data_IF_647116962927
#
_entry.id   IF_647116962927
#
_cell.length_a   1.000
_cell.length_b   1.000
_cell.length_c   1.000
_cell.angle_alpha   90.00
_cell.angle_beta   90.00
_cell.angle_gamma   90.00
#
_symmetry.space_group_name_H-M   'P 1'
#
loop_
_entity.id
_entity.type
_entity.pdbx_description
1 polymer ?
#
# COMPACT_ATOMS: atom_id res chain seq x y z
N UNK A 1 37.92 -49.29 63.60
CA UNK A 1 37.72 -48.79 62.29
C UNK A 1 36.91 -47.81 61.59
N UNK A 2 37.60 -46.39 60.98
CA UNK A 2 36.93 -45.23 61.05
C UNK A 2 37.08 -45.46 59.27
N UNK A 3 35.36 -45.28 59.08
CA UNK A 3 35.27 -45.36 57.30
C UNK A 3 35.07 -43.57 56.94
N UNK A 4 35.37 -43.59 56.37
CA UNK A 4 35.75 -42.34 55.79
C UNK A 4 34.78 -41.73 54.38
N UNK A 5 33.80 -41.20 54.83
CA UNK A 5 32.83 -40.78 53.45
C UNK A 5 33.45 -39.69 52.61
N UNK A 6 34.03 -39.93 51.34
CA UNK A 6 34.40 -39.16 50.71
C UNK A 6 32.79 -38.31 49.78
N UNK A 7 32.85 -36.84 50.32
CA UNK A 7 31.55 -36.26 49.42
C UNK A 7 31.99 -35.42 48.03
N UNK A 8 31.84 -36.21 47.20
CA UNK A 8 32.04 -35.60 45.68
C UNK A 8 31.14 -34.17 45.48
N UNK A 9 32.15 -33.45 45.61
CA UNK A 9 31.61 -31.39 45.11
C UNK A 9 31.39 -31.95 43.50
N UNK A 10 29.89 -31.35 42.88
CA UNK A 10 30.14 -31.43 41.56
C UNK A 10 29.40 -29.81 41.42
N UNK A 11 30.88 -29.09 40.97
CA UNK A 11 30.99 -27.93 40.41
C UNK A 11 30.30 -27.71 39.26
N UNK A 12 29.37 -27.13 39.12
CA UNK A 12 28.40 -26.46 37.93
C UNK A 12 28.70 -25.42 37.58
N UNK A 13 29.55 -25.49 36.74
CA UNK A 13 29.70 -24.31 35.45
C UNK A 13 28.84 -23.68 35.45
N UNK A 14 28.20 -22.71 35.67
CA UNK A 14 27.55 -21.67 34.30
C UNK A 14 27.69 -21.18 33.61
N UNK A 15 27.73 -21.69 32.36
CA UNK A 15 28.43 -21.29 30.89
C UNK A 15 27.64 -19.53 31.04
N UNK A 16 27.44 -18.35 31.36
CA UNK A 16 27.68 -17.52 31.19
C UNK A 16 28.04 -17.35 29.55
N UNK A 17 26.69 -17.54 28.65
CA UNK A 17 26.54 -17.23 27.40
C UNK A 17 26.38 -15.93 27.37
N UNK A 18 27.81 -14.85 27.25
CA UNK A 18 27.59 -13.37 27.00
C UNK A 18 26.84 -13.02 25.84
N UNK A 19 25.55 -12.91 25.52
CA UNK A 19 25.32 -12.44 24.27
C UNK A 19 25.48 -10.85 23.95
N UNK A 20 27.27 -10.99 22.56
CA UNK A 20 27.05 -9.73 22.35
C UNK A 20 25.97 -9.33 21.81
N UNK A 21 25.60 -8.17 22.31
CA UNK A 21 24.33 -7.39 21.65
C UNK A 21 25.26 -6.81 20.39
N UNK A 22 25.55 -7.23 19.33
CA UNK A 22 25.92 -6.88 18.04
C UNK A 22 25.07 -5.86 17.24
N UNK A 23 25.55 -4.48 17.76
CA UNK A 23 24.94 -3.53 17.14
C UNK A 23 24.26 -3.69 15.41
N UNK A 24 23.25 -3.34 14.78
CA UNK A 24 23.26 -3.51 13.21
C UNK A 24 24.59 -2.88 12.49
N UNK A 25 24.96 -2.93 11.62
CA UNK A 25 25.86 -2.63 10.79
C UNK A 25 24.70 -1.13 9.70
N UNK A 26 25.86 -0.38 10.33
CA UNK A 26 25.60 0.77 9.55
C UNK A 26 25.93 1.08 8.56
N UNK A 27 25.63 1.16 6.70
CA UNK A 27 25.79 1.45 5.54
C UNK A 27 25.64 2.89 5.33
N UNK A 28 26.46 3.56 4.95
CA UNK A 28 26.00 5.04 4.57
C UNK A 28 26.08 4.73 2.85
N UNK A 29 25.15 5.69 2.45
CA UNK A 29 24.61 6.07 0.50
C UNK A 29 24.84 6.97 0.70
N UNK A 30 26.30 7.79 -0.09
CA UNK A 30 25.38 9.18 -0.41
C UNK A 30 25.41 9.55 -1.88
N UNK A 31 24.79 10.41 -1.65
CA UNK A 31 24.82 11.01 -2.98
C UNK A 31 25.54 11.11 -4.04
N UNK A 32 25.52 10.54 -5.26
CA UNK A 32 26.63 10.49 -6.34
C UNK A 32 25.71 10.45 -7.99
N UNK A 33 25.95 11.86 -8.00
CA UNK A 33 25.78 12.18 -10.06
C UNK A 33 25.64 11.56 -10.78
N UNK A 34 26.71 10.63 -10.79
CA UNK A 34 26.97 9.88 -11.65
C UNK A 34 25.97 8.35 -11.49
N UNK A 35 25.58 8.31 -10.53
CA UNK A 35 24.68 6.96 -10.56
C UNK A 35 22.91 7.59 -10.29
N UNK A 36 22.63 6.40 -11.74
CA UNK A 36 21.50 6.73 -12.22
C UNK A 36 19.83 5.78 -12.06
N UNK A 37 20.15 4.42 -10.84
CA UNK A 37 19.72 3.59 -9.89
C UNK A 37 20.35 2.79 -8.66
N UNK A 38 19.61 3.30 -7.71
CA UNK A 38 20.28 3.18 -6.25
C UNK A 38 19.84 1.82 -6.37
N UNK A 39 18.56 0.58 -7.04
CA UNK A 39 17.99 -0.13 -6.73
C UNK A 39 18.87 -1.46 -6.79
N UNK A 40 20.04 -1.36 -7.90
CA UNK A 40 20.61 -2.94 -7.28
C UNK A 40 21.66 -2.99 -6.00
N UNK A 41 22.23 -1.52 -5.96
CA UNK A 41 22.92 -1.44 -4.68
C UNK A 41 22.40 -1.87 -3.20
N UNK A 42 21.11 -1.65 -3.34
CA UNK A 42 19.98 -1.33 -2.21
C UNK A 42 19.87 -2.96 -2.11
N UNK A 43 19.52 -3.53 -3.36
CA UNK A 43 19.39 -5.16 -3.05
C UNK A 43 20.49 -5.74 -2.89
N UNK A 44 21.66 -5.49 -3.24
CA UNK A 44 23.12 -5.95 -2.52
C UNK A 44 22.87 -5.82 -1.66
N UNK A 45 23.03 -4.56 -0.92
CA UNK A 45 23.10 -4.82 0.60
C UNK A 45 22.04 -5.73 1.49
N UNK A 46 20.81 -5.67 0.85
CA UNK A 46 19.93 -6.38 1.45
C UNK A 46 20.09 -7.87 1.48
N UNK A 47 20.68 -8.34 0.10
CA UNK A 47 20.89 -9.78 0.29
C UNK A 47 22.57 -10.33 0.62
N UNK A 48 23.30 -9.21 0.91
CA UNK A 48 24.23 -9.46 2.02
C UNK A 48 23.73 -9.34 3.49
N UNK A 49 22.93 -8.68 3.86
CA UNK A 49 21.98 -9.13 5.20
C UNK A 49 20.93 -9.86 5.15
N UNK A 50 20.84 -11.05 4.97
CA UNK A 50 19.22 -12.09 4.79
C UNK A 50 18.77 -12.02 5.85
N UNK A 51 19.30 -11.90 6.80
CA UNK A 51 18.62 -12.37 8.61
C UNK A 51 18.38 -10.22 9.30
N UNK A 52 19.24 -9.38 8.27
CA UNK A 52 18.67 -8.06 8.32
C UNK A 52 20.12 -7.55 9.43
N UNK A 53 19.54 -6.79 10.89
CA UNK A 53 20.78 -6.02 11.44
C UNK A 53 21.08 -5.39 10.75
N UNK A 54 20.95 -4.65 10.04
CA UNK A 54 21.17 -3.40 9.37
C UNK A 54 20.80 -1.73 9.11
N UNK A 55 21.77 -0.87 8.80
CA UNK A 55 21.21 0.34 8.90
C UNK A 55 21.46 1.04 7.67
N UNK A 56 20.35 1.65 6.64
CA UNK A 56 20.94 2.00 5.48
C UNK A 56 20.57 2.97 5.30
N UNK A 57 21.79 4.14 5.68
CA UNK A 57 21.64 5.61 5.82
C UNK A 57 22.03 6.43 4.50
N UNK A 58 20.96 7.06 3.71
CA UNK A 58 20.89 7.63 2.98
C UNK A 58 21.62 9.24 3.40
N UNK A 59 22.43 9.67 2.47
CA UNK A 59 22.89 11.13 2.97
C UNK A 59 21.66 11.51 2.10
N UNK A 60 21.84 13.42 2.08
CA UNK A 60 21.20 14.30 1.72
C UNK A 60 21.28 13.94 -0.35
N UNK A 61 20.46 14.36 -0.59
CA UNK A 61 20.41 14.21 -1.94
C UNK A 61 18.81 13.40 -2.76
N UNK A 62 18.82 13.69 -3.49
CA UNK A 62 17.76 12.79 -4.90
C UNK A 62 18.51 11.19 -5.19
N UNK A 63 18.12 10.28 -4.56
CA UNK A 63 18.05 9.01 -5.19
C UNK A 63 17.38 8.04 -5.57
N UNK A 64 17.31 7.88 -7.19
CA UNK A 64 16.65 6.98 -7.91
C UNK A 64 16.68 5.56 -7.95
N UNK A 65 15.44 5.21 -8.01
CA UNK A 65 15.03 3.98 -8.16
C UNK A 65 14.10 3.11 -9.28
N UNK A 66 14.49 2.23 -9.89
CA UNK A 66 13.69 1.86 -11.25
C UNK A 66 13.55 0.35 -11.17
N UNK A 67 12.69 -0.08 -11.84
CA UNK A 67 11.83 -0.89 -12.17
C UNK A 67 12.84 -2.32 -12.48
N UNK A 68 13.30 -2.26 -13.55
CA UNK A 68 14.06 -2.86 -14.03
C UNK A 68 14.94 -3.70 -12.92
N UNK A 69 15.87 -3.18 -12.09
CA UNK A 69 16.89 -4.11 -11.26
C UNK A 69 16.02 -3.90 -9.80
N UNK A 70 14.61 -3.60 -9.64
CA UNK A 70 13.54 -4.44 -8.46
C UNK A 70 13.78 -5.46 -8.41
N UNK A 71 13.55 -6.03 -7.13
CA UNK A 71 13.17 -7.47 -6.96
C UNK A 71 11.25 -7.54 -7.27
N UNK A 72 10.90 -8.79 -8.04
CA UNK A 72 9.78 -9.15 -8.54
C UNK A 72 9.27 -9.64 -7.52
N UNK A 73 7.65 -10.20 -7.14
CA UNK A 73 7.13 -10.82 -6.67
C UNK A 73 5.71 -10.64 -6.63
N UNK A 74 4.76 -11.76 -6.89
CA UNK A 74 3.44 -11.81 -6.86
C UNK A 74 2.84 -11.35 -5.63
N UNK A 75 2.16 -9.99 -5.41
CA UNK A 75 1.44 -9.78 -4.04
C UNK A 75 -0.12 -9.63 -4.44
N UNK A 76 -0.44 -10.53 -3.49
CA UNK A 76 -1.88 -10.23 -2.56
C UNK A 76 -1.90 -8.98 -1.86
N UNK A 77 -2.63 -8.08 -2.43
CA UNK A 77 -2.75 -7.20 -1.03
C UNK A 77 -3.69 -6.55 -1.22
N UNK A 78 -4.71 -7.05 0.56
CA UNK A 78 -6.14 -6.35 0.56
C UNK A 78 -6.45 -4.73 0.09
N UNK A 79 -7.50 -4.72 -0.84
CA UNK A 79 -8.18 -3.12 -0.89
C UNK A 79 -6.84 -2.70 -1.60
N UNK A 80 -6.21 -3.42 -2.70
CA UNK A 80 -5.50 -3.27 -3.78
C UNK A 80 -5.37 -4.13 -4.13
N UNK A 81 -4.98 -3.69 -5.86
CA UNK A 81 -4.71 -4.82 -7.28
C UNK A 81 -3.68 -5.85 -6.78
N UNK A 82 -4.19 -7.35 -6.70
CA UNK A 82 -3.22 -8.29 -6.74
C UNK A 82 -2.34 -8.56 -7.92
N UNK A 83 -1.30 -9.11 -7.96
CA UNK A 83 -0.15 -9.39 -9.24
C UNK A 83 1.27 -9.67 -8.81
N UNK A 84 1.41 -9.32 -10.01
CA UNK A 84 3.07 -9.44 -10.23
C UNK A 84 3.60 -8.13 -9.75
N UNK A 85 4.55 -7.47 -8.81
CA UNK A 85 5.11 -6.18 -8.51
C UNK A 85 6.66 -5.96 -8.32
N UNK A 86 7.21 -5.59 -9.17
CA UNK A 86 8.48 -5.02 -8.71
C UNK A 86 9.24 -4.24 -7.29
N UNK A 87 9.40 -4.72 -6.14
CA UNK A 87 9.48 -3.75 -4.88
C UNK A 87 11.10 -3.16 -4.96
N UNK A 88 11.64 -2.12 -5.08
CA UNK A 88 12.46 -1.44 -4.61
C UNK A 88 12.94 -2.06 -2.96
N UNK A 89 12.69 -1.98 -2.00
CA UNK A 89 13.45 -2.62 -0.86
C UNK A 89 12.31 -4.07 -0.69
N UNK A 90 12.45 -4.76 -0.38
CA UNK A 90 11.81 -6.00 -0.62
C UNK A 90 12.77 -6.75 0.78
N UNK A 91 12.27 -6.61 2.25
CA UNK A 91 12.19 -6.98 2.95
C UNK A 91 11.23 -8.31 3.57
N UNK A 92 11.91 -9.28 3.52
CA UNK A 92 11.03 -10.64 3.79
C UNK A 92 12.13 -11.31 4.90
N UNK A 93 11.69 -11.77 6.13
CA UNK A 93 12.22 -12.85 7.41
C UNK A 93 13.22 -11.89 7.76
N UNK A 94 13.53 -10.63 8.06
CA UNK A 94 14.72 -9.71 8.52
C UNK A 94 14.08 -9.19 9.49
N UNK A 95 14.80 -8.77 10.37
CA UNK A 95 14.99 -8.64 11.74
C UNK A 95 15.92 -7.09 11.86
N UNK A 96 14.79 -6.03 12.60
CA UNK A 96 15.99 -5.16 13.07
C UNK A 96 17.07 -4.25 11.56
N UNK A 97 15.89 -3.96 10.64
CA UNK A 97 16.33 -3.14 10.05
C UNK A 97 15.65 -1.70 9.90
N UNK A 98 17.15 -1.02 9.80
CA UNK A 98 16.51 0.34 9.61
C UNK A 98 17.21 1.30 8.22
N UNK A 99 15.99 1.33 7.97
CA UNK A 99 16.21 2.49 6.29
C UNK A 99 16.06 4.09 6.88
N UNK A 100 17.20 5.21 7.04
CA UNK A 100 17.00 6.31 7.31
C UNK A 100 17.71 7.48 6.67
N UNK A 101 17.20 8.66 6.37
CA UNK A 101 17.78 9.43 5.82
C UNK A 101 18.06 11.15 6.18
N UNK A 102 18.14 11.88 5.78
CA UNK A 102 18.89 13.12 6.69
C UNK A 102 17.66 14.54 6.39
N UNK A 103 16.64 13.61 6.53
CA UNK A 103 14.88 14.60 6.54
C UNK A 103 14.99 14.99 5.01
N UNK A 104 14.34 16.25 5.25
CA UNK A 104 13.81 16.56 4.09
C UNK A 104 14.80 16.84 2.73
N UNK A 105 16.07 16.46 2.96
CA UNK A 105 16.98 16.39 2.35
C UNK A 105 17.31 15.31 1.71
N UNK A 106 16.60 14.23 2.01
CA UNK A 106 16.61 12.81 1.51
C UNK A 106 15.79 12.67 0.59
N UNK A 107 15.77 12.38 -0.61
CA UNK A 107 14.05 12.48 -1.52
C UNK A 107 14.87 10.84 -2.25
N UNK A 108 13.72 10.02 -1.83
CA UNK A 108 13.67 8.76 -2.42
C UNK A 108 12.71 8.50 -3.68
N UNK A 109 13.30 8.83 -5.06
CA UNK A 109 12.41 8.86 -5.97
C UNK A 109 12.51 7.60 -7.09
N UNK A 110 10.92 7.40 -6.73
CA UNK A 110 10.80 5.92 -7.89
C UNK A 110 10.11 5.99 -9.13
N UNK A 111 10.65 5.41 -10.16
CA UNK A 111 9.94 5.61 -11.37
C UNK A 111 9.51 4.18 -11.67
N UNK A 112 8.27 5.03 -12.22
CA UNK A 112 7.09 4.02 -12.93
C UNK A 112 6.43 2.85 -11.88
N UNK A 113 6.15 1.48 -12.71
CA UNK A 113 5.75 0.57 -11.98
C UNK A 113 6.15 0.36 -10.82
N UNK A 114 7.07 0.66 -9.93
CA UNK A 114 7.17 -0.03 -8.67
C UNK A 114 6.77 -0.05 -7.31
N UNK A 115 6.60 -0.89 -6.69
CA UNK A 115 6.48 -0.63 -4.89
C UNK A 115 7.80 0.06 -4.04
N UNK A 116 7.89 1.04 -3.67
CA UNK A 116 8.69 1.34 -2.89
C UNK A 116 9.02 0.27 -1.59
N UNK A 117 8.44 -0.13 -0.02
CA UNK A 117 8.60 -0.74 0.42
C UNK A 117 7.99 -1.93 -0.04
N UNK A 118 8.14 -2.92 0.85
CA UNK A 118 7.41 -4.35 0.78
C UNK A 118 7.88 -4.98 2.29
N UNK A 119 7.62 -5.10 3.06
CA UNK A 119 7.76 -6.01 4.68
C UNK A 119 7.35 -6.97 4.69
N UNK A 120 8.04 -8.08 4.76
CA UNK A 120 7.11 -9.19 4.83
C UNK A 120 7.63 -10.79 5.83
N UNK A 121 6.50 -11.13 6.86
CA UNK A 121 7.39 -11.99 8.08
C UNK A 121 9.11 -11.19 8.98
N UNK A 122 8.74 -9.65 8.70
CA UNK A 122 9.82 -9.40 10.15
C UNK A 122 9.55 -8.89 11.29
N UNK A 123 10.46 -8.80 11.47
CA UNK A 123 10.31 -8.06 12.98
C UNK A 123 11.31 -6.97 13.08
N UNK A 124 10.50 -5.52 13.88
CA UNK A 124 11.69 -4.26 14.57
C UNK A 124 12.05 -3.46 13.00
N UNK A 125 11.02 -2.71 12.48
CA UNK A 125 11.88 -2.89 10.87
C UNK A 125 11.43 -0.71 11.33
N UNK A 126 12.99 -0.28 10.72
CA UNK A 126 11.86 1.00 10.99
C UNK A 126 12.51 2.01 9.75
N UNK A 127 11.80 2.67 9.56
CA UNK A 127 12.13 4.19 8.28
C UNK A 127 11.90 5.28 9.05
N UNK A 128 12.93 6.48 8.79
CA UNK A 128 13.03 7.46 9.20
C UNK A 128 13.87 8.77 8.57
N UNK A 129 12.82 9.21 8.32
CA UNK A 129 13.49 10.92 8.11
C UNK A 129 14.01 10.81 6.24
N UNK A 130 13.04 10.90 5.28
CA UNK A 130 13.41 10.93 4.43
C UNK A 130 11.99 11.53 3.84
N UNK A 131 11.61 11.49 2.47
CA UNK A 131 10.44 12.06 1.30
C UNK A 131 10.35 11.03 0.45
N UNK A 132 9.19 10.50 0.25
CA UNK A 132 9.09 9.41 -1.27
C UNK A 132 7.90 10.36 -2.27
N UNK A 133 8.92 10.22 -3.28
CA UNK A 133 8.04 10.78 -4.51
C UNK A 133 8.16 10.05 -5.96
N UNK A 134 7.04 9.61 -6.58
CA UNK A 134 7.69 9.48 -7.77
C UNK A 134 7.91 10.47 -9.09
N UNK A 135 8.49 10.37 -10.26
CA UNK A 135 8.83 11.06 -10.75
C UNK A 135 7.55 11.37 -12.13
N UNK A 136 6.73 10.37 -12.35
CA UNK A 136 5.63 10.46 -12.95
C UNK A 136 4.30 9.77 -11.31
N UNK A 137 3.33 10.90 -11.43
CA UNK A 137 2.39 10.76 -10.71
C UNK A 137 1.38 9.34 -11.05
N UNK A 138 0.84 8.69 -10.53
CA UNK A 138 -0.11 7.65 -10.75
C UNK A 138 -1.86 8.19 -11.07
N UNK A 139 -1.69 9.89 -10.94
CA UNK A 139 -2.81 10.62 -11.17
C UNK A 139 -2.84 11.35 -12.39
N UNK A 140 -3.62 11.50 -13.34
CA UNK A 140 -3.37 12.74 -14.02
C UNK A 140 -4.55 13.80 -13.46
N UNK A 141 -4.05 15.39 -13.46
CA UNK A 141 -4.43 15.88 -13.31
C UNK A 141 -4.85 17.27 -14.83
N UNK A 142 -6.03 18.10 -14.69
CA UNK A 142 -5.77 18.96 -15.81
C UNK A 142 -6.42 20.03 -15.52
N UNK A 143 -6.41 21.18 -15.56
CA UNK A 143 -7.53 22.53 -15.29
C UNK A 143 -8.73 22.30 -16.40
N UNK A 144 -9.59 22.55 -16.01
CA UNK A 144 -10.87 22.54 -16.81
C UNK A 144 -11.13 24.01 -17.42
N UNK A 145 -10.48 24.02 -18.76
CA UNK A 145 -10.95 25.54 -19.35
C UNK A 145 -12.17 25.62 -20.26
N UNK A 146 -12.88 24.95 -20.50
CA UNK A 146 -13.96 24.92 -20.99
C UNK A 146 -15.42 23.90 -20.74
N UNK A 147 -16.63 23.81 -20.94
CA UNK A 147 -17.24 23.03 -21.06
C UNK A 147 -18.62 23.35 -22.21
N UNK A 148 -18.84 22.20 -22.46
CA UNK A 148 -19.78 22.80 -23.70
C UNK A 148 -21.17 21.42 -23.64
N UNK A 149 -22.67 21.76 -23.06
CA UNK A 149 -23.62 21.25 -22.24
C UNK A 149 -24.30 20.44 -23.71
N UNK A 150 -24.08 21.63 -24.95
CA UNK A 150 -25.10 20.73 -26.42
C UNK A 150 -24.18 19.81 -26.42
N UNK A 151 -23.11 19.71 -26.72
CA UNK A 151 -21.91 18.55 -27.59
C UNK A 151 -21.22 17.79 -25.95
N UNK A 152 -22.16 17.43 -25.07
CA UNK A 152 -21.32 17.21 -23.66
C UNK A 152 -19.84 17.02 -23.94
N UNK A 153 -18.99 17.86 -23.75
CA UNK A 153 -17.74 17.97 -24.12
C UNK A 153 -17.08 19.00 -23.00
N UNK A 154 -15.88 18.83 -22.39
CA UNK A 154 -15.25 19.24 -21.52
C UNK A 154 -13.47 19.49 -22.40
N UNK A 155 -13.07 20.78 -21.84
CA UNK A 155 -11.95 21.29 -22.69
C UNK A 155 -10.83 21.42 -21.15
N UNK A 156 -9.68 20.43 -21.34
CA UNK A 156 -8.84 20.48 -20.36
C UNK A 156 -7.16 21.20 -20.57
N UNK A 157 -7.01 21.67 -19.58
CA UNK A 157 -5.07 21.59 -19.83
C UNK A 157 -4.81 20.87 -19.10
N UNK A 158 -3.82 20.18 -19.15
CA UNK A 158 -3.21 18.60 -18.87
C UNK A 158 -2.40 20.06 -17.90
N UNK A 159 -1.79 19.18 -16.42
CA UNK A 159 -0.77 19.77 -15.61
C UNK A 159 0.46 19.36 -16.25
N UNK A 160 0.68 18.16 -16.50
CA UNK A 160 1.83 17.08 -17.33
C UNK A 160 1.46 17.10 -19.12
N UNK A 161 1.13 17.51 -20.01
CA UNK A 161 0.48 17.67 -21.87
C UNK A 161 1.71 16.61 -21.86
N UNK A 162 2.89 16.24 -21.60
CA UNK A 162 3.80 15.14 -22.54
C UNK A 162 3.63 13.91 -21.77
N UNK A 163 2.69 13.58 -20.69
CA UNK A 163 2.48 12.20 -20.13
C UNK A 163 0.92 12.05 -20.51
N UNK A 164 0.21 12.96 -21.65
CA UNK A 164 -0.96 12.67 -21.91
C UNK A 164 -1.36 11.99 -23.67
N UNK A 165 -1.86 10.81 -23.81
CA UNK A 165 -1.55 10.26 -24.66
C UNK A 165 -3.17 10.25 -25.62
N UNK A 166 -3.69 10.21 -27.12
CA UNK A 166 -4.71 9.64 -27.67
C UNK A 166 -3.97 8.42 -27.96
N UNK A 167 -4.74 7.46 -27.28
CA UNK A 167 -5.09 5.57 -28.00
C UNK A 167 -6.39 5.22 -28.73
N UNK A 168 -6.32 5.28 -29.82
CA UNK A 168 -7.69 4.68 -30.84
C UNK A 168 -8.55 5.56 -30.33
N UNK A 169 -8.35 6.76 -30.20
CA UNK A 169 -9.43 8.24 -29.98
C UNK A 169 -9.83 8.26 -28.34
N UNK A 170 -9.21 6.91 -27.72
CA UNK A 170 -9.17 7.25 -25.99
C UNK A 170 -8.04 8.09 -25.43
N UNK A 171 -8.55 8.90 -24.35
CA UNK A 171 -7.58 9.68 -23.17
C UNK A 171 -6.84 8.78 -22.75
N UNK A 172 -5.63 8.66 -22.29
CA UNK A 172 -4.23 7.80 -21.61
C UNK A 172 -3.79 8.57 -20.94
N UNK A 173 -3.06 8.56 -20.06
CA UNK A 173 -1.72 9.02 -19.30
C UNK A 173 -1.09 7.81 -19.21
N UNK A 174 0.30 8.11 -18.69
CA UNK A 174 1.55 7.79 -19.02
C UNK A 174 2.37 7.59 -17.72
N UNK A 175 3.44 6.96 -17.19
CA UNK A 175 4.81 7.01 -16.43
C UNK A 175 5.83 6.25 -17.30
N UNK A 176 6.42 6.11 -16.31
CA UNK A 176 8.33 5.78 -17.20
C UNK A 176 7.65 4.54 -17.71
N UNK A 177 7.21 3.32 -16.98
CA UNK A 177 6.81 1.86 -17.76
C UNK A 177 5.38 1.43 -17.67
N UNK A 178 4.81 2.47 -18.08
CA UNK A 178 2.97 1.80 -17.31
C UNK A 178 2.26 3.03 -18.35
N UNK A 179 1.38 2.77 -18.49
CA UNK A 179 -0.06 3.53 -18.61
C UNK A 179 -1.10 3.13 -18.91
N UNK A 180 -2.71 4.12 -18.26
CA UNK A 180 -3.10 3.58 -18.07
C UNK A 180 -4.55 4.84 -18.66
N UNK A 181 -5.81 4.12 -19.40
CA UNK A 181 -6.81 4.88 -19.74
C UNK A 181 -7.61 5.64 -18.92
N UNK A 182 -7.97 6.44 -19.52
CA UNK A 182 -9.18 7.24 -18.14
C UNK A 182 -9.76 6.43 -17.20
N UNK A 183 -11.17 6.84 -16.61
CA UNK A 183 -11.61 5.98 -15.59
C UNK A 183 -12.01 6.35 -14.42
N UNK A 184 -11.66 6.65 -13.70
CA UNK A 184 -12.42 7.40 -12.16
C UNK A 184 -11.54 8.27 -11.91
N UNK A 185 -12.94 9.45 -11.87
CA UNK A 185 -12.21 10.91 -11.86
C UNK A 185 -13.13 11.22 -10.85
N UNK A 186 -12.24 12.41 -10.06
CA UNK A 186 -12.76 13.50 -9.13
C UNK A 186 -12.73 14.81 -9.03
N UNK A 187 -13.30 15.71 -8.85
CA UNK A 187 -13.30 16.92 -9.37
C UNK A 187 -12.94 17.86 -8.03
N UNK A 188 -11.78 18.27 -8.12
CA UNK A 188 -11.55 19.46 -7.35
C UNK A 188 -11.47 20.89 -7.21
N UNK A 189 -11.79 21.67 -6.22
CA UNK A 189 -11.45 23.12 -6.14
C UNK A 189 -10.25 23.44 -6.15
N UNK A 190 -9.48 24.17 -7.22
CA UNK A 190 -7.74 24.88 -6.90
C UNK A 190 -7.61 25.76 -5.87
N UNK A 191 -8.69 26.67 -5.10
CA UNK A 191 -8.95 27.65 -4.57
C UNK A 191 -8.68 26.84 -3.18
N UNK A 192 -9.67 26.06 -2.34
CA UNK A 192 -9.21 24.98 -0.92
C UNK A 192 -8.59 23.85 -1.25
N UNK A 193 -8.40 23.40 -2.55
CA UNK A 193 -7.33 22.03 -2.65
C UNK A 193 -8.75 20.86 -2.01
N UNK A 194 -9.54 20.69 -2.06
CA UNK A 194 -10.40 19.81 -1.73
C UNK A 194 -11.67 19.09 -3.01
N UNK A 195 -11.72 18.14 -2.83
CA UNK A 195 -13.03 18.02 -3.90
C UNK A 195 -14.04 18.82 -3.70
N UNK A 196 -14.92 18.77 -5.03
CA UNK A 196 -16.51 19.36 -4.91
C UNK A 196 -17.58 19.20 -4.28
N UNK A 197 -17.97 19.96 -3.52
CA UNK A 197 -19.03 19.71 -2.74
C UNK A 197 -20.08 18.40 -3.70
N UNK A 198 -20.38 17.32 -3.17
CA UNK A 198 -21.33 16.33 -4.42
C UNK A 198 -20.39 16.49 -5.59
N UNK A 199 -18.94 15.98 -5.59
CA UNK A 199 -18.28 15.87 -6.61
C UNK A 199 -18.83 14.56 -7.85
N UNK A 200 -19.34 13.23 -7.06
CA UNK A 200 -19.99 12.38 -7.70
C UNK A 200 -20.90 12.56 -9.03
N UNK A 201 -21.23 14.12 -8.38
CA UNK A 201 -22.25 14.76 -9.99
C UNK A 201 -21.53 14.70 -11.03
N UNK A 202 -20.05 14.97 -10.94
CA UNK A 202 -19.24 15.69 -12.12
C UNK A 202 -18.35 13.92 -12.73
N UNK A 203 -18.87 12.99 -11.94
CA UNK A 203 -18.12 11.65 -11.96
C UNK A 203 -18.90 11.13 -14.04
N UNK A 204 -17.70 10.68 -14.80
CA UNK A 204 -17.74 10.50 -16.01
C UNK A 204 -18.36 8.33 -15.43
N UNK A 205 -19.00 8.10 -16.00
CA UNK A 205 -19.67 6.63 -16.53
C UNK A 205 -18.99 6.09 -17.50
N UNK A 206 -17.55 5.22 -16.34
CA UNK A 206 -16.87 4.53 -17.32
C UNK A 206 -17.50 3.47 -17.93
N UNK A 207 -18.56 3.15 -17.96
CA UNK A 207 -19.37 2.14 -18.83
C UNK A 207 -19.15 2.89 -20.14
N UNK A 208 -19.38 4.14 -20.51
CA UNK A 208 -19.57 4.68 -21.72
C UNK A 208 -18.05 4.85 -22.43
N UNK A 209 -17.32 5.25 -23.54
CA UNK A 209 -16.55 5.77 -23.86
C UNK A 209 -16.12 7.03 -24.36
N UNK A 210 -15.13 7.61 -23.31
CA UNK A 210 -14.82 8.94 -23.63
C UNK A 210 -14.13 9.21 -24.75
N UNK A 211 -14.10 10.17 -25.69
CA UNK A 211 -13.59 10.42 -26.74
C UNK A 211 -12.42 12.01 -26.37
N UNK A 212 -11.36 11.93 -26.95
CA UNK A 212 -10.46 12.82 -26.92
C UNK A 212 -9.64 13.00 -28.15
N UNK A 213 -9.76 14.73 -28.36
CA UNK A 213 -8.92 15.33 -29.21
C UNK A 213 -7.59 15.89 -29.00
N UNK A 214 -6.68 16.52 -29.20
CA UNK A 214 -6.06 17.91 -28.96
C UNK A 214 -6.44 19.47 -29.81
N UNK A 215 -6.73 20.02 -29.03
CA UNK A 215 -7.32 21.40 -29.65
C UNK A 215 -5.60 22.05 -29.43
N UNK A 216 -4.80 22.56 -30.80
CA UNK A 216 -3.73 23.33 -30.77
C UNK A 216 -2.70 22.20 -30.00
N UNK A 217 -1.81 23.39 -28.93
CA UNK A 217 -0.39 22.52 -28.47
C UNK A 217 -0.85 22.46 -27.24
N UNK A 218 -1.66 22.78 -26.48
CA UNK A 218 -1.80 22.28 -25.06
C UNK A 218 -3.35 22.24 -24.63
N UNK A 219 -4.16 21.89 -25.46
CA UNK A 219 -5.20 21.55 -25.07
C UNK A 219 -6.32 20.22 -25.44
N UNK A 220 -6.80 19.85 -24.46
CA UNK A 220 -7.71 18.35 -24.82
C UNK A 220 -9.22 18.69 -24.58
N UNK A 221 -9.87 18.18 -25.69
CA UNK A 221 -11.15 18.52 -25.47
C UNK A 221 -11.60 16.40 -25.55
N UNK A 222 -12.51 16.39 -24.29
CA UNK A 222 -12.89 15.09 -23.93
C UNK A 222 -14.53 15.26 -24.71
N UNK A 223 -14.94 14.47 -25.15
CA UNK A 223 -16.25 14.30 -25.92
C UNK A 223 -16.74 12.88 -25.59
N UNK A 224 -18.55 13.20 -25.34
CA UNK A 224 -19.35 11.66 -24.76
C UNK A 224 -19.10 12.07 -23.33
N UNK A 225 -18.74 13.16 -22.99
CA UNK A 225 -18.71 12.80 -21.44
C UNK A 225 -20.11 13.16 -20.45
N UNK A 226 -20.00 11.32 -19.70
CA UNK A 226 -21.16 11.31 -19.54
C UNK A 226 -21.15 11.14 -17.74
N UNK A 227 -22.19 12.57 -17.43
CA UNK A 227 -21.91 12.81 -15.86
C UNK A 227 -23.63 13.56 -15.82
N UNK A 228 -23.63 13.64 -14.54
CA UNK A 228 -24.87 14.44 -14.16
C UNK A 228 -24.81 15.96 -14.85
N UNK A 229 -23.80 16.74 -14.22
CA UNK A 229 -23.43 17.63 -14.38
C UNK A 229 -22.01 17.86 -15.06
N UNK A 230 -21.81 18.90 -15.65
CA UNK A 230 -20.23 19.39 -16.73
C UNK A 230 -19.09 20.12 -15.37
N UNK A 231 -18.19 19.37 -15.58
CA UNK A 231 -16.81 20.10 -14.69
C UNK A 231 -17.47 21.59 -15.00
N UNK A 232 -17.16 22.27 -14.31
CA UNK A 232 -17.20 23.90 -14.23
C UNK A 232 -15.96 24.68 -14.40
N UNK A 233 -15.65 25.28 -15.47
CA UNK A 233 -14.64 25.97 -15.70
C UNK A 233 -13.67 26.37 -14.38
N UNK A 234 -12.61 26.20 -14.05
CA UNK A 234 -11.71 26.64 -13.67
C UNK A 234 -11.39 25.28 -12.14
N UNK A 235 -12.17 24.14 -12.45
CA UNK A 235 -12.36 23.01 -11.50
C UNK A 235 -10.74 22.21 -12.23
N UNK A 236 -10.39 21.72 -11.72
CA UNK A 236 -9.28 20.65 -11.73
C UNK A 236 -9.51 19.21 -11.69
N UNK A 237 -9.56 18.55 -12.89
CA UNK A 237 -10.50 17.53 -13.17
C UNK A 237 -8.94 16.61 -13.14
N UNK A 238 -9.28 15.62 -11.94
CA UNK A 238 -8.20 14.87 -11.81
C UNK A 238 -8.88 12.99 -11.98
N UNK A 239 -8.42 12.28 -12.78
CA UNK A 239 -8.51 10.35 -12.84
C UNK A 239 -7.32 9.73 -12.59
N UNK A 240 -7.81 8.76 -11.79
CA UNK A 240 -6.97 7.48 -11.39
C UNK A 240 -6.84 6.25 -12.15
N UNK A 241 -7.52 6.05 -13.12
CA UNK A 241 -7.59 5.22 -14.24
C UNK A 241 -8.86 4.50 -13.44
N UNK A 242 -8.66 3.16 -14.24
CA UNK A 242 -10.14 2.45 -14.07
C UNK A 242 -9.68 1.51 -12.44
N UNK A 243 -11.33 1.18 -12.24
CA UNK A 243 -11.17 0.80 -10.48
C UNK A 243 -10.78 -0.29 -10.30
N UNK A 244 -10.53 -1.20 -11.52
CA UNK A 244 -10.06 -2.77 -11.32
C UNK A 244 -8.23 -2.87 -11.22
N UNK A 245 -7.93 -1.36 -11.92
CA UNK A 245 -6.13 -1.30 -12.00
C UNK A 245 -5.76 0.12 -11.12
N UNK A 246 -6.42 0.76 -10.34
CA UNK A 246 -5.22 1.84 -10.01
C UNK A 246 -5.12 2.12 -8.56
N UNK A 247 -4.87 0.80 -8.18
CA UNK A 247 -4.59 0.64 -6.93
C UNK A 247 -3.38 -0.67 -7.09
N UNK A 248 -2.40 -0.11 -7.69
CA UNK A 248 -1.77 -1.33 -7.69
C UNK A 248 0.07 -1.28 -6.84
N UNK A 249 -0.01 -0.10 -6.68
CA UNK A 249 1.45 0.37 -6.22
C UNK A 249 1.52 1.05 -5.27
N UNK A 250 1.33 0.57 -3.64
CA UNK A 250 1.07 1.01 -2.48
C UNK A 250 2.61 1.66 -2.32
N UNK A 251 2.61 2.60 -1.47
CA UNK A 251 3.79 3.14 -1.01
C UNK A 251 4.48 2.48 -0.24
N UNK A 252 3.96 2.27 1.31
CA UNK A 252 4.37 1.14 1.92
C UNK A 252 3.32 0.03 1.90
N UNK A 253 3.72 -1.42 1.92
CA UNK A 253 3.24 -2.67 1.95
C UNK A 253 3.61 -3.60 3.05
N UNK A 254 2.86 -3.43 4.31
CA UNK A 254 3.80 -4.79 5.65
C UNK A 254 2.64 -5.32 5.65
N UNK A 255 3.10 -6.80 5.72
CA UNK A 255 2.50 -8.40 5.79
C UNK A 255 3.19 -8.79 6.87
N UNK A 256 2.09 -9.40 7.58
CA UNK A 256 2.43 -10.55 9.06
C UNK A 256 3.86 -10.29 9.37
N UNK A 257 4.09 -8.94 10.07
CA UNK A 257 5.28 -8.23 10.68
C UNK A 257 5.11 -7.74 11.46
N UNK A 258 6.30 -7.68 12.93
CA UNK A 258 5.52 -6.91 14.22
C UNK A 258 6.98 -5.83 14.37
N UNK A 259 5.93 -4.92 15.07
CA UNK A 259 7.35 -3.58 15.32
C UNK A 259 7.82 -2.89 14.06
N UNK A 260 6.97 -2.90 13.13
CA UNK A 260 7.00 -1.76 12.16
C UNK A 260 7.01 -0.05 12.54
N UNK A 261 7.92 0.79 12.53
CA UNK A 261 7.65 2.23 12.52
C UNK A 261 8.38 3.33 11.37
N UNK A 262 7.33 4.08 11.18
CA UNK A 262 7.59 5.26 9.97
C UNK A 262 7.46 5.85 10.67
N UNK A 263 8.79 7.00 10.87
CA UNK A 263 9.18 7.86 11.53
C UNK A 263 9.43 9.29 10.75
N UNK A 264 8.86 10.58 11.04
CA UNK A 264 9.21 11.79 9.78
C UNK A 264 9.62 11.26 8.86
N UNK A 265 8.72 10.69 8.30
CA UNK A 265 8.65 10.36 6.23
C UNK A 265 7.63 11.17 5.82
N UNK A 266 7.64 12.00 4.74
CA UNK A 266 6.65 12.44 4.02
C UNK A 266 6.43 11.36 2.88
N UNK A 267 5.55 11.53 2.14
CA UNK A 267 5.07 10.60 0.77
C UNK A 267 4.08 11.68 0.35
N UNK A 268 4.72 11.52 -0.77
CA UNK A 268 4.18 12.92 -2.21
C UNK A 268 3.20 12.05 -3.19
N UNK A 269 3.37 10.69 -3.51
CA UNK A 269 2.90 10.11 -4.21
C UNK A 269 2.58 8.86 -3.86
N UNK A 270 1.63 8.03 -4.41
CA UNK A 270 1.61 6.62 -4.56
C UNK A 270 0.38 6.07 -5.40
N UNK A 271 0.76 5.20 -6.29
CA UNK A 271 -0.70 4.20 -7.40
C UNK A 271 -1.36 3.20 -6.36
N UNK A 272 -1.45 3.97 -5.01
CA UNK A 272 -2.42 2.58 -4.58
C UNK A 272 -2.65 3.75 -2.47
N UNK A 273 -2.77 2.22 -1.71
CA UNK A 273 -2.43 3.10 -0.66
C UNK A 273 -1.10 3.84 -0.32
N UNK A 274 -1.13 4.80 0.72
CA UNK A 274 0.29 5.91 0.95
C UNK A 274 1.11 4.51 2.56
N UNK A 275 0.33 3.99 2.71
CA UNK A 275 0.33 2.91 3.85
C UNK A 275 -0.45 1.69 4.12
N UNK A 276 0.09 0.63 3.50
CA UNK A 276 -1.18 -0.79 4.10
C UNK A 276 -0.43 -1.95 4.70
N UNK A 277 -0.88 -2.09 6.09
CA UNK A 277 -0.55 -2.81 6.66
C UNK A 277 -1.79 -4.25 6.99
N UNK A 278 -1.30 -5.40 6.79
CA UNK A 278 -1.81 -6.42 6.98
C UNK A 278 -2.10 -7.43 7.85
N UNK A 279 -2.34 -7.89 8.63
CA UNK A 279 -1.86 -9.11 9.60
C UNK A 279 -0.67 -9.16 10.76
N UNK A 280 -0.26 -7.16 10.53
CA UNK A 280 0.80 -6.88 11.15
C UNK A 280 0.52 -6.86 12.96
N UNK A 281 1.79 -6.94 13.81
CA UNK A 281 1.17 -6.29 15.14
C UNK A 281 2.31 -5.38 15.81
N UNK A 282 1.70 -4.54 16.60
CA UNK A 282 2.61 -2.82 16.76
C UNK A 282 3.01 -2.06 15.51
N UNK A 283 2.30 -1.93 14.77
CA UNK A 283 2.78 -0.44 13.81
C UNK A 283 2.56 0.96 14.53
N UNK A 284 3.69 1.66 13.93
CA UNK A 284 3.73 3.16 14.82
C UNK A 284 3.72 3.67 13.47
N UNK A 285 3.05 4.71 13.45
CA UNK A 285 3.34 6.42 12.15
C UNK A 285 3.47 7.37 13.43
N UNK A 286 4.60 8.24 13.46
CA UNK A 286 5.09 9.44 13.87
C UNK A 286 5.44 10.31 13.28
N UNK A 287 5.01 11.43 13.21
CA UNK A 287 5.12 12.31 12.17
C UNK A 287 5.48 12.21 10.99
N UNK A 288 4.32 11.11 10.35
CA UNK A 288 4.23 10.59 8.92
C UNK A 288 3.22 11.56 8.08
N UNK A 289 3.59 12.05 7.11
CA UNK A 289 3.00 12.81 6.71
C UNK A 289 2.53 12.42 4.80
N UNK A 290 1.51 11.88 4.60
CA UNK A 290 0.84 12.07 3.19
C UNK A 290 0.41 13.41 2.32
N UNK A 291 1.30 14.03 1.88
CA UNK A 291 0.88 15.63 1.31
C UNK A 291 1.43 15.46 -0.15
N UNK A 292 0.83 16.81 -0.89
CA UNK A 292 1.57 16.50 -2.01
C UNK A 292 2.84 17.76 -2.03
N UNK A 293 3.92 17.68 -2.84
CA UNK A 293 4.96 18.69 -2.97
C UNK A 293 4.50 20.52 -2.86
N UNK A 294 4.78 20.92 -2.04
CA UNK A 294 4.95 22.30 -1.72
C UNK A 294 4.90 23.07 -3.90
N UNK A 295 3.97 23.93 -3.90
CA UNK A 295 4.47 24.29 -5.75
C UNK A 295 3.73 23.17 -6.28
N UNK A 296 3.72 22.00 -6.33
CA UNK A 296 3.96 21.15 -7.68
C UNK A 296 2.44 21.31 -8.46
N UNK A 297 1.59 22.05 -7.80
CA UNK A 297 0.42 22.50 -8.70
C UNK A 297 -0.56 20.99 -8.40
N UNK A 298 -0.20 19.98 -8.13
CA UNK A 298 -0.68 18.75 -7.85
C UNK A 298 -2.03 19.08 -6.90
N UNK A 299 -2.96 18.42 -7.25
CA UNK A 299 -4.38 18.18 -5.75
C UNK A 299 -4.00 16.77 -5.18
N UNK A 300 -3.71 15.79 -5.86
CA UNK A 300 -3.51 14.34 -5.32
C UNK A 300 -2.19 13.84 -5.07
N UNK A 301 -1.76 13.18 -3.61
CA UNK A 301 -1.29 12.95 -3.03
C UNK A 301 -1.37 11.52 -2.86
N UNK A 302 -2.24 10.22 -3.00
CA UNK A 302 -2.61 8.99 -3.29
C UNK A 302 -3.76 8.70 -4.12
N UNK A 303 -3.92 8.05 -4.84
CA UNK A 303 -4.71 7.49 -5.37
C UNK A 303 -5.58 6.40 -4.38
N UNK A 304 -5.34 6.19 -3.20
CA UNK A 304 -6.33 5.22 -2.38
C UNK A 304 -6.09 6.41 -0.66
N UNK A 305 -6.07 5.08 0.48
CA UNK A 305 -6.08 5.72 1.61
C UNK A 305 -4.60 6.38 1.83
N UNK A 306 -4.34 7.49 2.83
CA UNK A 306 -2.85 7.59 3.53
C UNK A 306 -2.74 6.40 4.28
N UNK A 307 -3.35 5.58 5.19
CA UNK A 307 -3.18 4.47 6.10
C UNK A 307 -4.16 3.81 5.92
N UNK A 308 -3.92 2.13 5.95
CA UNK A 308 -5.08 1.30 5.95
C UNK A 308 -4.65 0.15 6.96
N UNK A 309 -5.24 -0.59 7.99
CA UNK A 309 -4.66 -1.42 8.52
C UNK A 309 -5.62 -2.80 9.18
N UNK A 310 -5.39 -3.97 8.14
CA UNK A 310 -6.55 -4.79 7.77
C UNK A 310 -5.65 -6.16 8.75
N UNK A 311 -6.99 -6.70 9.78
CA UNK A 311 -6.38 -7.94 10.29
C UNK A 311 -5.88 -7.81 11.47
N UNK A 312 -4.43 -6.43 11.88
CA UNK A 312 -3.64 -5.80 12.90
C UNK A 312 -4.18 -6.74 14.34
N UNK A 313 -2.73 -6.54 14.91
CA UNK A 313 -3.18 -6.45 16.19
C UNK A 313 -1.76 -5.72 17.00
N UNK A 314 -2.33 -5.95 18.64
CA UNK A 314 -1.59 -5.32 19.35
C UNK A 314 -1.89 -3.92 19.49
N UNK A 315 -0.98 -2.43 19.23
CA UNK A 315 -1.13 -1.17 19.40
C UNK A 315 -0.61 -0.58 17.62
N UNK A 316 -1.71 -0.08 17.13
CA UNK A 316 -2.15 1.11 15.91
C UNK A 316 -1.28 2.23 16.47
N UNK A 317 -0.35 3.18 16.35
CA UNK A 317 -0.14 4.40 16.58
C UNK A 317 -0.34 5.11 15.41
N UNK A 318 -0.82 6.17 15.61
CA UNK A 318 -0.74 7.59 14.87
C UNK A 318 -0.29 8.53 15.81
N UNK A 319 0.79 9.36 15.48
CA UNK A 319 1.30 10.19 16.37
C UNK A 319 1.49 11.47 15.23
N UNK A 320 1.36 12.75 15.49
CA UNK A 320 1.87 14.23 14.64
C UNK A 320 1.56 13.77 13.35
N UNK A 321 0.56 13.19 13.02
CA UNK A 321 0.60 12.61 11.46
C UNK A 321 -0.22 13.59 11.10
N UNK A 322 0.08 13.76 9.32
CA UNK A 322 -0.72 14.84 8.34
C UNK A 322 -1.31 13.89 7.43
N UNK A 323 -2.45 14.18 6.82
CA UNK A 323 -2.88 13.59 6.13
C UNK A 323 -3.96 14.20 4.76
N UNK A 324 -3.57 14.80 3.96
CA UNK A 324 -4.22 15.55 2.62
C UNK A 324 -4.04 15.17 1.34
N UNK A 325 -5.05 15.26 0.73
CA UNK A 325 -4.99 15.27 -0.63
C UNK A 325 -4.88 14.15 -1.17
N UNK A 326 -5.37 12.92 0.25
CA UNK A 326 -5.85 11.60 -0.71
C UNK A 326 -7.00 10.91 -1.11
N UNK A 327 -7.16 10.41 -1.96
CA UNK A 327 -8.38 9.96 -2.71
C UNK A 327 -9.57 8.84 -2.06
N UNK A 328 -9.09 8.23 -0.43
CA UNK A 328 -9.81 7.91 -0.38
C UNK A 328 -9.67 8.30 1.31
N UNK A 329 -9.97 7.14 2.39
CA UNK A 329 -9.56 7.76 4.26
C UNK A 329 -7.99 7.68 4.35
N UNK A 330 -8.29 8.82 5.65
CA UNK A 330 -7.12 9.15 5.96
C UNK A 330 -6.17 8.22 7.12
N UNK A 331 -7.74 7.25 7.32
CA UNK A 331 -7.02 6.06 8.17
C UNK A 331 -7.72 5.02 7.69
N UNK A 332 -7.71 3.72 7.71
CA UNK A 332 -8.94 3.02 8.22
C UNK A 332 -8.00 1.76 8.45
N UNK A 333 -9.14 1.06 9.53
CA UNK A 333 -9.09 -0.39 10.48
C UNK A 333 -10.04 -0.89 10.59
N UNK A 334 -9.56 -1.94 10.25
CA UNK A 334 -10.95 -3.01 9.80
C UNK A 334 -10.18 -4.70 10.42
N UNK A 335 -11.05 -5.79 10.42
CA UNK A 335 -10.91 -7.15 10.49
C UNK A 335 -11.54 -7.18 8.84
N UNK A 336 -11.49 -8.72 8.33
CA UNK A 336 -12.05 -8.94 7.44
C UNK A 336 -13.21 -9.79 7.76
N UNK A 337 -14.49 -10.23 6.86
CA UNK A 337 -15.54 -11.30 7.03
C UNK A 337 -15.07 -11.80 6.08
N UNK A 338 -15.45 -13.63 5.91
CA UNK A 338 -15.75 -14.90 5.50
C UNK A 338 -17.66 -15.02 5.48
N UNK A 339 -17.60 -15.40 4.46
CA UNK A 339 -19.46 -15.47 4.50
C UNK A 339 -19.06 -17.52 4.30
N UNK A 340 -19.40 -18.18 5.00
CA UNK A 340 -19.98 -19.29 5.39
C UNK A 340 -20.05 -19.83 3.88
N UNK A 341 -19.90 -20.82 2.94
CA UNK A 341 -20.57 -21.07 1.88
C UNK A 341 -20.85 -22.94 1.79
N UNK A 342 -20.00 -23.62 2.22
CA UNK A 342 -20.18 -24.90 2.38
C UNK A 342 -19.78 -25.39 3.80
N UNK A 343 -21.15 -26.24 4.01
CA UNK A 343 -21.18 -27.28 4.98
C UNK A 343 -20.14 -28.48 4.67
N UNK A 344 -19.20 -28.81 5.32
CA UNK A 344 -18.09 -30.34 5.03
C UNK A 344 -18.11 -30.95 6.42
N UNK A 345 -18.08 -32.77 6.03
CA UNK A 345 -17.95 -33.36 7.11
C UNK A 345 -16.83 -32.74 8.10
N UNK A 346 -17.17 -33.21 9.18
CA UNK A 346 -15.95 -33.31 10.87
C UNK A 346 -15.62 -31.50 11.01
N UNK A 347 -16.97 -30.80 11.53
CA UNK A 347 -16.51 -29.74 11.60
C UNK A 347 -15.69 -28.59 10.72
N UNK A 348 -15.88 -29.31 9.45
CA UNK A 348 -14.80 -28.41 8.36
C UNK A 348 -16.21 -27.52 7.61
N UNK A 349 -16.01 -26.72 7.19
CA UNK A 349 -16.60 -25.65 6.24
C UNK A 349 -15.66 -24.69 4.93
N UNK A 350 -16.64 -25.03 4.07
CA UNK A 350 -16.21 -23.70 2.98
C UNK A 350 -16.35 -22.50 3.67
N UNK A 351 -15.59 -20.91 2.96
CA UNK A 351 -16.07 -19.81 3.32
C UNK A 351 -15.07 -19.23 1.94
N UNK A 352 -16.01 -18.22 1.64
CA UNK A 352 -15.28 -17.28 0.32
C UNK A 352 -15.39 -15.59 0.92
N UNK A 353 -14.63 -15.25 0.04
CA UNK A 353 -14.88 -13.50 0.48
C UNK A 353 -15.71 -12.67 -0.27
N UNK A 354 -16.33 -12.01 0.10
CA UNK A 354 -17.82 -11.25 -0.30
C UNK A 354 -16.76 -9.62 -1.41
N UNK A 355 -15.83 -9.73 -1.46
CA UNK A 355 -15.20 -8.45 -2.17
C UNK A 355 -14.20 -9.08 -2.80
N UNK A 356 -13.44 -8.41 -4.03
CA UNK A 356 -12.65 -8.95 -4.94
C UNK A 356 -11.60 -8.70 -4.43
N UNK A 357 -11.00 -7.23 -4.03
CA UNK A 357 -10.14 -6.78 -3.29
C UNK A 357 -9.31 -7.30 -1.88
N UNK A 358 -10.16 -8.41 -1.65
CA UNK A 358 -9.76 -9.32 -0.43
C UNK A 358 -9.42 -10.75 -0.89
N UNK A 359 -9.68 -10.93 -2.06
CA UNK A 359 -8.74 -12.34 -2.53
C UNK A 359 -7.22 -12.46 -2.47
N UNK A 360 -7.08 -13.32 -1.85
CA UNK A 360 -5.66 -13.71 -1.06
C UNK A 360 -5.17 -13.22 0.18
N UNK A 361 -5.90 -12.62 0.58
CA UNK A 361 -5.91 -12.22 2.36
C UNK A 361 -5.57 -13.27 3.03
N UNK A 362 -4.73 -13.49 3.65
CA UNK A 362 -5.06 -14.70 4.72
C UNK A 362 -5.86 -14.54 5.73
N UNK A 363 -6.49 -15.19 6.02
CA UNK A 363 -7.86 -14.44 7.20
C UNK A 363 -7.46 -15.17 7.83
N UNK A 364 -7.24 -16.24 8.24
CA UNK A 364 -6.97 -16.90 9.92
C UNK A 364 -5.61 -18.39 9.70
N UNK A 365 -4.98 -18.28 10.28
CA UNK A 365 -4.32 -19.19 10.81
C UNK A 365 -4.68 -20.51 11.81
N UNK A 366 -3.79 -21.46 12.15
CA UNK A 366 -4.18 -22.38 13.16
C UNK A 366 -4.43 -21.69 13.96
N UNK A 367 -4.73 -22.21 15.15
CA UNK A 367 -4.72 -21.58 17.07
C UNK A 367 -5.79 -20.33 16.46
N UNK A 368 -5.89 -19.93 15.67
CA UNK A 368 -6.77 -18.21 15.71
C UNK A 368 -8.06 -18.54 16.44
N UNK A 369 -8.74 -17.62 16.77
CA UNK A 369 -10.50 -17.67 17.25
C UNK A 369 -10.81 -16.92 16.04
N UNK A 370 -11.76 -17.41 15.82
CA UNK A 370 -12.98 -17.41 14.88
C UNK A 370 -14.64 -17.25 15.48
N UNK A 371 -15.07 -15.96 15.54
CA UNK A 371 -16.39 -15.79 15.52
C UNK A 371 -17.62 -16.29 14.52
N UNK A 372 -18.29 -16.80 14.54
CA UNK A 372 -19.43 -17.11 13.47
C UNK A 372 -20.82 -15.98 13.71
N UNK A 373 -20.90 -14.93 12.98
CA UNK A 373 -22.02 -14.69 13.21
C UNK A 373 -23.18 -14.57 12.17
N UNK A 374 -24.40 -14.22 12.76
CA UNK A 374 -25.65 -14.37 11.73
C UNK A 374 -25.58 -13.14 10.65
N UNK A 375 -25.80 -13.39 9.53
CA UNK A 375 -25.63 -12.26 8.63
C UNK A 375 -26.70 -11.24 8.65
N UNK A 376 -28.14 -11.89 9.14
CA UNK A 376 -29.32 -11.27 9.57
C UNK A 376 -28.92 -10.02 10.06
N UNK A 377 -28.74 -10.11 11.56
CA UNK A 377 -28.97 -9.41 12.65
C UNK A 377 -27.73 -9.03 13.42
N UNK A 378 -25.99 -9.80 13.06
CA UNK A 378 -25.07 -9.81 12.92
C UNK A 378 -24.52 -10.07 14.65
N UNK A 379 -25.95 -11.29 15.47
CA UNK A 379 -25.95 -11.62 16.73
C UNK A 379 -24.77 -13.03 16.46
N UNK A 380 -24.33 -13.13 17.45
CA UNK A 380 -23.05 -14.73 17.76
C UNK A 380 -23.89 -15.40 17.93
N UNK A 381 -23.32 -16.28 16.93
CA UNK A 381 -23.89 -17.91 16.91
C UNK A 381 -22.68 -18.89 17.88
N UNK A 382 -21.51 -18.11 17.69
CA UNK A 382 -20.49 -18.67 18.64
C UNK A 382 -19.23 -18.59 18.37
N UNK A 383 -18.42 -19.70 18.67
CA UNK A 383 -17.33 -19.08 18.31
C UNK A 383 -15.92 -20.29 18.55
N UNK A 384 -14.89 -20.78 18.09
CA UNK A 384 -14.15 -22.08 17.96
C UNK A 384 -12.90 -21.64 17.33
N UNK A 385 -12.01 -22.11 17.94
CA UNK A 385 -10.51 -22.26 17.35
C UNK A 385 -10.02 -22.65 16.30
N UNK A 386 -9.52 -22.22 15.08
CA UNK A 386 -8.90 -22.78 13.82
C UNK A 386 -8.20 -23.73 14.42
N UNK A 387 -8.63 -25.04 14.03
CA UNK A 387 -7.71 -26.37 14.10
C UNK A 387 -6.59 -26.80 12.92
N UNK A 388 -7.23 -26.07 11.29
CA UNK A 388 -6.63 -26.56 9.99
C UNK A 388 -7.23 -25.34 9.41
N UNK A 389 -6.27 -24.90 8.04
CA UNK A 389 -6.69 -23.58 6.67
C UNK A 389 -6.74 -24.33 6.08
N UNK A 390 -6.70 -24.71 4.68
CA UNK A 390 -6.65 -25.13 3.33
C UNK A 390 -7.20 -23.78 2.24
N UNK A 391 -6.05 -23.09 2.11
CA UNK A 391 -6.13 -22.02 0.90
C UNK A 391 -6.20 -23.01 -0.52
N UNK A 392 -7.90 -22.66 -0.71
CA UNK A 392 -8.15 -23.70 -2.28
C UNK A 392 -7.39 -22.94 -3.26
N UNK A 393 -8.08 -21.53 -3.25
CA UNK A 393 -7.86 -20.23 -4.00
C UNK A 393 -7.69 -19.19 -3.49
N UNK A 394 -7.19 -18.11 -4.00
CA UNK A 394 -7.47 -16.77 -3.31
C UNK A 394 -8.80 -16.31 -2.90
N UNK A 395 -9.85 -16.81 -3.29
CA UNK A 395 -11.51 -16.56 -2.81
C UNK A 395 -11.77 -17.60 -1.81
N UNK A 396 -11.28 -19.02 -1.80
CA UNK A 396 -12.06 -20.44 -1.20
C UNK A 396 -11.08 -20.73 -0.43
N UNK A 397 -11.67 -21.06 0.81
CA UNK A 397 -10.81 -21.57 2.02
C UNK A 397 -11.44 -22.63 2.49
N UNK A 398 -10.79 -23.59 3.13
CA UNK A 398 -11.35 -25.04 3.82
C UNK A 398 -10.71 -24.85 5.22
N UNK A 399 -11.71 -24.47 6.12
CA UNK A 399 -11.08 -24.40 7.21
C UNK A 399 -12.24 -25.06 8.41
N UNK A 400 -11.26 -26.08 8.84
CA UNK A 400 -11.62 -26.88 10.36
C UNK A 400 -11.37 -25.43 11.42
N UNK A 401 -12.53 -26.44 12.23
CA UNK A 401 -12.80 -25.43 13.78
C UNK A 401 -13.27 -26.57 14.84
N UNK A 402 -12.91 -26.38 16.58
CA UNK A 402 -13.15 -27.16 17.29
C UNK A 402 -14.74 -26.73 17.49
N UNK A 403 -15.36 -25.62 16.82
CA UNK A 403 -16.73 -25.29 16.92
C UNK A 403 -18.18 -26.56 16.36
N UNK A 404 -18.96 -26.41 16.85
CA UNK A 404 -19.86 -27.37 16.63
C UNK A 404 -20.85 -27.10 15.22
N UNK A 405 -20.65 -26.94 14.21
CA UNK A 405 -21.29 -26.28 12.90
C UNK A 405 -22.66 -26.42 12.82
N UNK A 406 -23.22 -27.80 13.68
CA UNK A 406 -24.91 -27.72 13.34
C UNK A 406 -25.81 -26.93 14.22
N UNK A 407 -24.79 -25.84 15.07
CA UNK A 407 -25.34 -24.69 15.60
C UNK A 407 -25.75 -23.42 14.29
N UNK A 408 -24.84 -23.67 13.20
CA UNK A 408 -25.03 -22.57 12.53
C UNK A 408 -26.56 -22.72 10.94
N UNK A 409 -27.11 -21.47 11.65
CA UNK A 409 -28.39 -21.85 10.39
C UNK A 409 -27.71 -21.95 8.96
N UNK A 410 -29.17 -23.01 8.22
CA UNK A 410 -28.92 -23.59 7.01
C UNK A 410 -28.70 -22.55 6.23
#
# INVERSE_FOLDING_TARGET
MFGMSIRKFIILSALIVSGCISHPETIDIDFDSGTEDYTPLVRKILAEHPAGEVTIRFGAGTFDFYPEQAAGSYLCVSNNDNGYKRCAFLLEEMRRVRIEGAGEKTQLRFHGAIVPFRVARCEQIVFEAFTIDYDASFIFEGLVVGNDPRTHSITLRPLDPERFEIRSGEPWFTGYDWASPFGENILFDPGTRSPYYQAEQYEHDQKKTLQAEWIGDSLVRLSGYSSRELPPVGSVYTDKGPHSTNRRYPGFSFYKSAGVEVRNVTLHDSGGMALIAENCRNVVCSQYRVEVPPQSGRMVSASADATHFVGCSGKIVLRACRFESMLDDATNIHGVYMTVVDRLSGNRFGASFGHFQQEGFDFAEQGDSLVFIDRADLGVLGCGRVEEVNHVNENYYIIRTGFDLSAIPD
#
